data_IF_084634846847
#
_entry.id   IF_084634846847
#
_cell.length_a   1.000
_cell.length_b   1.000
_cell.length_c   1.000
_cell.angle_alpha   90.00
_cell.angle_beta   90.00
_cell.angle_gamma   90.00
#
_symmetry.space_group_name_H-M   'P 1'
#
loop_
_entity.id
_entity.type
_entity.pdbx_description
1 polymer ?
#
# COMPACT_ATOMS: atom_id res chain seq x y z
N UNK A 1 11.87 26.51 -1.25
CA UNK A 1 12.40 24.72 -0.32
C UNK A 1 11.86 24.87 0.76
N UNK A 2 11.01 23.89 1.23
CA UNK A 2 10.43 23.13 2.39
C UNK A 2 11.03 22.21 3.39
N UNK A 3 12.55 21.90 2.69
CA UNK A 3 12.71 20.76 3.08
C UNK A 3 13.49 21.05 4.37
N UNK A 4 13.90 21.73 4.60
CA UNK A 4 14.53 22.20 6.12
C UNK A 4 13.07 22.50 7.24
N UNK A 5 11.99 22.51 6.75
CA UNK A 5 10.53 23.09 7.61
C UNK A 5 10.43 21.61 7.60
N UNK A 6 10.57 20.83 9.27
CA UNK A 6 9.55 19.82 9.45
C UNK A 6 7.96 19.59 9.41
N UNK A 7 7.70 21.04 10.41
CA UNK A 7 6.17 20.89 10.20
C UNK A 7 5.50 21.54 9.02
N UNK A 8 6.23 21.96 8.03
CA UNK A 8 5.76 22.16 6.84
C UNK A 8 5.76 20.77 5.65
N UNK A 9 6.87 20.38 6.27
CA UNK A 9 7.10 18.76 5.33
C UNK A 9 6.29 17.81 5.85
N UNK A 10 5.47 18.16 6.99
CA UNK A 10 4.63 17.10 7.90
C UNK A 10 3.26 17.07 6.95
N UNK A 11 2.81 18.41 6.95
CA UNK A 11 1.83 19.00 6.48
C UNK A 11 1.49 18.36 5.14
N UNK A 12 2.78 18.84 4.62
CA UNK A 12 2.57 18.15 2.79
C UNK A 12 2.51 16.77 2.58
N UNK A 13 3.33 16.05 3.62
CA UNK A 13 2.76 14.59 3.80
C UNK A 13 1.61 14.29 3.91
N UNK A 14 0.96 14.77 5.14
CA UNK A 14 -0.59 14.82 5.31
C UNK A 14 -1.59 14.85 4.48
N UNK A 15 -1.40 16.15 3.74
CA UNK A 15 -1.77 16.22 2.68
C UNK A 15 -1.85 15.70 1.46
N UNK A 16 -0.52 15.04 0.82
CA UNK A 16 -0.30 13.99 -0.18
C UNK A 16 -1.04 13.19 -0.11
N UNK A 17 -1.15 12.17 1.21
CA UNK A 17 -1.74 10.90 1.55
C UNK A 17 -3.48 10.86 1.59
N UNK A 18 -3.66 11.95 1.86
CA UNK A 18 -5.15 12.25 1.72
C UNK A 18 -5.72 12.76 0.20
N UNK A 19 -4.55 13.79 -0.73
CA UNK A 19 -4.93 13.42 -1.53
C UNK A 19 -4.80 12.33 -2.79
N UNK A 20 -3.95 11.33 -2.21
CA UNK A 20 -3.97 9.95 -2.63
C UNK A 20 -5.17 9.03 -2.78
N UNK A 21 -5.65 9.26 -1.23
CA UNK A 21 -7.08 8.18 -0.87
C UNK A 21 -8.16 8.76 -1.53
N UNK A 22 -8.08 10.23 -2.12
CA UNK A 22 -9.47 10.87 -2.38
C UNK A 22 -9.49 10.68 -3.86
N UNK A 23 -7.90 10.68 -4.66
CA UNK A 23 -7.55 10.49 -5.95
C UNK A 23 -7.86 9.32 -6.27
N UNK A 24 -8.16 7.86 -5.67
CA UNK A 24 -8.81 6.51 -5.85
C UNK A 24 -10.25 6.95 -6.25
N UNK A 25 -11.03 7.98 -5.82
CA UNK A 25 -12.93 7.44 -6.44
C UNK A 25 -12.98 8.56 -6.83
N UNK A 26 -12.04 10.05 -7.44
CA UNK A 26 -11.98 11.45 -7.86
C UNK A 26 -11.61 11.46 -9.19
N UNK A 27 -11.15 11.91 -10.25
CA UNK A 27 -10.53 12.89 -11.21
C UNK A 27 -9.97 13.64 -10.58
N UNK A 28 -9.77 14.59 -9.83
CA UNK A 28 -8.93 15.54 -8.83
C UNK A 28 -9.53 16.23 -7.94
N UNK A 29 -8.04 16.16 -7.12
CA UNK A 29 -8.65 16.95 -5.81
C UNK A 29 -8.23 18.19 -5.78
N UNK A 30 -8.12 19.30 -4.67
CA UNK A 30 -7.27 20.46 -4.43
C UNK A 30 -6.49 19.92 -3.50
N UNK A 31 -5.29 20.65 -3.18
CA UNK A 31 -4.22 20.76 -2.09
C UNK A 31 -4.16 22.03 -1.45
N UNK A 32 -5.01 22.42 -0.36
CA UNK A 32 -4.76 24.21 0.06
C UNK A 32 -4.20 23.65 1.54
N UNK A 33 -3.16 24.39 1.61
CA UNK A 33 -2.34 24.48 3.01
C UNK A 33 -1.97 25.85 3.10
N UNK A 34 -2.96 26.76 3.55
CA UNK A 34 -2.86 28.04 4.24
C UNK A 34 -1.82 28.21 4.94
N UNK A 35 -0.90 28.66 4.76
CA UNK A 35 0.11 29.57 6.00
C UNK A 35 1.58 28.43 5.91
N UNK A 36 1.86 27.88 4.94
CA UNK A 36 2.62 26.52 5.19
C UNK A 36 3.69 27.00 5.71
N UNK A 37 4.44 28.27 4.83
CA UNK A 37 5.32 28.84 5.79
C UNK A 37 5.11 29.99 5.77
N UNK A 38 6.46 31.37 5.84
CA UNK A 38 6.67 32.53 5.60
C UNK A 38 8.36 32.78 5.27
N UNK A 39 8.33 33.72 4.76
CA UNK A 39 9.60 34.30 4.51
C UNK A 39 9.52 36.02 4.93
N UNK A 40 10.27 36.78 4.00
CA UNK A 40 10.36 38.35 4.67
C UNK A 40 9.58 39.04 3.70
N UNK A 41 8.90 38.29 2.53
CA UNK A 41 7.47 38.64 1.95
C UNK A 41 6.36 38.45 2.45
N UNK A 42 6.49 37.80 3.89
CA UNK A 42 5.08 37.12 4.59
C UNK A 42 4.79 35.78 4.51
N UNK A 43 3.73 35.76 4.96
CA UNK A 43 3.05 34.18 4.69
C UNK A 43 3.24 34.15 3.47
N UNK A 44 3.29 32.50 3.09
CA UNK A 44 3.19 31.68 1.87
C UNK A 44 1.89 30.28 2.03
N UNK A 45 1.01 30.44 1.17
CA UNK A 45 -0.22 29.51 0.87
C UNK A 45 0.28 28.45 -0.11
N UNK A 46 0.10 27.03 -0.12
CA UNK A 46 -0.25 26.17 -0.88
C UNK A 46 -1.53 25.76 -1.73
N UNK A 47 -1.84 25.92 -2.90
CA UNK A 47 -3.21 25.58 -2.94
C UNK A 47 -2.62 25.12 -4.83
N UNK A 48 -3.26 23.53 -4.53
CA UNK A 48 -2.71 23.47 -5.89
C UNK A 48 -3.79 22.57 -6.59
N UNK A 49 -4.11 21.81 -7.39
CA UNK A 49 -5.22 21.26 -7.95
C UNK A 49 -4.72 20.16 -8.68
N UNK A 50 -4.59 18.84 -7.84
CA UNK A 50 -3.72 17.59 -8.66
C UNK A 50 -5.05 16.41 -9.00
N UNK A 51 -4.45 16.58 -10.61
CA UNK A 51 -5.32 15.28 -10.77
C UNK A 51 -4.84 13.89 -10.99
N UNK A 52 -5.68 12.95 -11.20
CA UNK A 52 -5.40 11.08 -10.85
C UNK A 52 -4.74 11.02 -12.55
N UNK A 53 -4.10 12.13 -13.39
CA UNK A 53 -3.70 12.01 -14.49
C UNK A 53 -2.05 12.18 -13.81
N UNK A 54 -1.95 13.23 -13.49
CA UNK A 54 -1.02 13.61 -12.95
C UNK A 54 -0.25 13.35 -11.54
N UNK A 55 -0.98 12.37 -11.00
CA UNK A 55 -0.75 11.63 -9.38
C UNK A 55 0.05 10.31 -10.79
N UNK A 56 -0.96 9.61 -11.70
CA UNK A 56 -0.47 8.59 -12.37
C UNK A 56 0.92 8.81 -12.99
N UNK A 57 0.74 9.83 -13.10
CA UNK A 57 2.34 9.93 -14.28
C UNK A 57 3.76 9.98 -12.95
N UNK A 58 3.53 11.08 -11.86
CA UNK A 58 4.56 10.76 -10.83
C UNK A 58 4.57 9.65 -9.99
N UNK A 59 3.69 8.61 -9.81
CA UNK A 59 3.73 7.31 -9.66
C UNK A 59 4.19 6.28 -10.07
N UNK A 60 3.84 6.46 -11.82
CA UNK A 60 4.21 5.00 -12.67
C UNK A 60 5.20 4.51 -12.16
N UNK A 61 6.83 5.26 -12.11
CA UNK A 61 7.78 4.33 -11.50
C UNK A 61 7.91 3.44 -10.60
N UNK A 62 6.80 3.88 -9.55
CA UNK A 62 6.43 2.93 -8.06
C UNK A 62 5.41 1.66 -8.45
N UNK A 63 4.71 2.12 -9.06
CA UNK A 63 3.39 0.73 -9.79
C UNK A 63 4.50 -0.54 -10.55
N UNK A 64 5.04 0.28 -11.25
CA UNK A 64 5.86 -0.72 -12.51
C UNK A 64 6.98 -1.30 -11.54
N UNK A 65 7.03 -0.88 -10.28
CA UNK A 65 8.24 -1.75 -9.57
C UNK A 65 7.60 -2.68 -8.88
N UNK A 66 6.00 -3.13 -8.65
CA UNK A 66 5.68 -3.90 -8.48
C UNK A 66 5.41 -5.37 -9.01
N UNK A 67 5.36 -4.78 -10.28
CA UNK A 67 5.09 -5.98 -11.13
C UNK A 67 6.50 -7.07 -10.94
N UNK A 68 7.57 -6.80 -10.60
CA UNK A 68 8.73 -7.72 -10.64
C UNK A 68 8.21 -8.75 -9.17
N UNK A 69 8.14 -8.43 -8.10
CA UNK A 69 7.50 -9.14 -7.28
C UNK A 69 6.52 -10.53 -7.65
N UNK A 70 5.36 -9.70 -8.62
CA UNK A 70 4.41 -10.62 -8.67
C UNK A 70 5.02 -11.43 -9.52
N UNK A 71 5.76 -11.36 -10.86
CA UNK A 71 6.28 -12.55 -11.39
C UNK A 71 6.90 -13.18 -10.99
N UNK A 72 8.22 -12.61 -9.94
CA UNK A 72 8.42 -13.88 -9.20
C UNK A 72 7.60 -14.86 -8.45
N UNK A 73 6.98 -14.44 -7.60
CA UNK A 73 5.92 -15.17 -7.27
C UNK A 73 5.18 -15.91 -7.76
N UNK A 74 4.35 -16.07 -8.93
CA UNK A 74 4.11 -16.55 -9.86
C UNK A 74 5.08 -17.54 -10.32
N UNK A 75 6.28 -17.40 -10.36
CA UNK A 75 7.17 -18.59 -11.32
C UNK A 75 8.06 -19.25 -10.06
N UNK A 76 8.02 -18.72 -8.95
CA UNK A 76 8.53 -19.90 -7.87
C UNK A 76 7.21 -20.59 -7.34
N UNK A 77 6.07 -20.46 -7.65
CA UNK A 77 4.76 -21.07 -7.40
C UNK A 77 4.98 -21.90 -8.80
N UNK A 78 5.60 -21.89 -9.17
CA UNK A 78 5.71 -22.79 -10.48
C UNK A 78 4.15 -22.28 -11.58
N UNK A 79 3.26 -21.47 -11.77
CA UNK A 79 2.02 -21.32 -12.48
C UNK A 79 1.92 -20.26 -13.06
N UNK A 80 1.23 -19.94 -14.27
CA UNK A 80 0.65 -18.92 -15.18
C UNK A 80 -0.16 -18.41 -14.49
N UNK A 81 -0.67 -16.84 -15.54
CA UNK A 81 -2.08 -16.53 -15.16
C UNK A 81 -2.93 -16.98 -15.28
N UNK A 82 -3.40 -18.22 -16.29
CA UNK A 82 -4.43 -19.20 -15.99
C UNK A 82 -5.00 -20.00 -14.99
N UNK A 83 -3.73 -20.23 -14.10
CA UNK A 83 -4.11 -20.84 -12.94
C UNK A 83 -4.75 -20.35 -12.06
N UNK A 84 -4.41 -19.03 -11.89
CA UNK A 84 -5.05 -18.35 -10.57
C UNK A 84 -6.50 -18.15 -10.24
N UNK A 85 -7.05 -18.81 -9.55
CA UNK A 85 -8.63 -18.86 -9.35
C UNK A 85 -8.97 -17.57 -8.62
N UNK A 86 -8.69 -16.74 -7.99
CA UNK A 86 -8.67 -15.30 -7.45
C UNK A 86 -7.42 -14.52 -7.24
N UNK A 87 -7.85 -13.16 -7.11
CA UNK A 87 -6.59 -12.15 -7.31
C UNK A 87 -7.25 -11.48 -5.88
N UNK A 88 -6.35 -11.25 -4.66
CA UNK A 88 -7.06 -10.89 -3.87
C UNK A 88 -5.70 -9.23 -3.81
N UNK A 89 -6.68 -8.30 -3.37
CA UNK A 89 -6.14 -7.01 -3.16
C UNK A 89 -5.77 -6.68 -1.93
N UNK A 90 -5.12 -6.50 -0.99
CA UNK A 90 -5.01 -6.22 0.31
C UNK A 90 -4.25 -4.66 0.59
N UNK A 91 -4.49 -4.18 1.57
CA UNK A 91 -4.09 -3.35 1.84
C UNK A 91 -4.51 -2.02 1.30
N UNK A 92 -4.54 -0.85 1.67
CA UNK A 92 -5.10 0.74 1.34
C UNK A 92 -4.63 1.03 0.02
N UNK A 93 -3.51 0.70 -0.08
CA UNK A 93 -2.90 1.08 -1.50
C UNK A 93 -3.35 0.26 -2.65
N UNK A 94 -4.19 -0.65 -2.31
CA UNK A 94 -4.23 -1.94 -3.84
C UNK A 94 -5.44 -0.91 -4.09
N UNK A 95 -5.99 0.39 -3.56
CA UNK A 95 -7.60 0.62 -4.03
C UNK A 95 -7.14 2.00 -4.93
N UNK A 96 -6.26 1.87 -4.99
CA UNK A 96 -5.46 3.13 -6.18
C UNK A 96 -5.53 2.33 -7.99
N UNK A 97 -6.43 3.17 -8.67
CA UNK A 97 -6.73 2.50 -9.62
C UNK A 97 -5.32 1.55 -10.40
N UNK A 98 -4.45 2.63 -10.55
CA UNK A 98 -3.42 2.44 -11.53
C UNK A 98 -2.41 1.01 -11.22
N UNK A 99 -2.57 0.56 -9.61
CA UNK A 99 -2.35 -0.57 -8.69
C UNK A 99 -3.53 -1.45 -9.44
N UNK A 100 -4.41 -1.65 -9.81
CA UNK A 100 -5.45 -2.16 -9.94
C UNK A 100 -5.66 -2.79 -11.32
N UNK A 101 -5.46 -1.91 -12.40
CA UNK A 101 -5.09 -1.98 -13.76
C UNK A 101 -3.77 -2.80 -14.22
N UNK A 102 -2.42 -2.40 -13.29
CA UNK A 102 -1.27 -3.55 -12.87
C UNK A 102 -1.71 -4.87 -12.55
N UNK A 103 -2.05 -4.71 -12.05
CA UNK A 103 -2.67 -6.74 -11.82
C UNK A 103 -3.44 -6.93 -12.52
N UNK A 104 -4.49 -6.53 -13.01
CA UNK A 104 -5.10 -7.27 -14.24
C UNK A 104 -4.29 -7.04 -15.54
N UNK A 105 -3.41 -6.36 -16.12
CA UNK A 105 -2.49 -6.67 -17.10
C UNK A 105 -1.46 -7.83 -16.97
N UNK A 106 -1.26 -8.30 -15.66
CA UNK A 106 -0.14 -9.11 -15.18
C UNK A 106 -0.82 -10.36 -15.21
N UNK A 107 -2.10 -10.84 -14.36
CA UNK A 107 -3.07 -11.60 -14.21
C UNK A 107 -3.93 -11.79 -15.25
N UNK A 108 -4.28 -11.22 -16.25
CA UNK A 108 -5.48 -11.22 -16.94
C UNK A 108 -6.94 -11.31 -16.02
N UNK A 109 -6.89 -10.79 -14.72
CA UNK A 109 -8.08 -11.11 -13.53
C UNK A 109 -8.06 -9.65 -12.86
N UNK A 110 -9.48 -9.47 -12.74
CA UNK A 110 -10.18 -8.39 -11.80
C UNK A 110 -9.83 -8.26 -10.69
N UNK A 111 -8.93 -7.74 -9.74
CA UNK A 111 -9.42 -8.24 -8.24
C UNK A 111 -10.98 -8.54 -7.55
N UNK A 112 -10.76 -9.39 -6.92
CA UNK A 112 -11.54 -10.07 -5.82
C UNK A 112 -12.51 -8.96 -4.85
N UNK A 113 -13.48 -8.79 -5.27
CA UNK A 113 -14.51 -7.25 -4.72
C UNK A 113 -15.04 -8.06 -3.23
N UNK A 114 -15.09 -9.16 -2.97
CA UNK A 114 -16.00 -10.08 -1.50
C UNK A 114 -15.56 -9.52 -0.44
N UNK A 115 -13.77 -9.21 -0.31
CA UNK A 115 -12.95 -8.71 1.04
C UNK A 115 -12.40 -6.81 1.06
N UNK A 116 -12.90 -6.59 1.81
CA UNK A 116 -12.42 -5.26 2.33
C UNK A 116 -10.78 -5.29 2.48
N UNK A 117 -10.15 -4.59 1.63
CA UNK A 117 -8.49 -4.56 1.67
C UNK A 117 -7.75 -4.20 2.90
N UNK A 118 -8.75 -3.14 3.44
CA UNK A 118 -8.32 -2.70 4.35
C UNK A 118 -8.80 -3.35 5.86
N UNK A 119 -9.55 -4.71 6.16
CA UNK A 119 -9.50 -5.55 7.06
C UNK A 119 -9.34 -6.97 6.84
N UNK A 120 -8.79 -7.20 5.06
CA UNK A 120 -8.27 -8.82 4.99
C UNK A 120 -7.68 -9.17 6.26
N UNK A 121 -6.52 -8.06 6.66
CA UNK A 121 -5.49 -8.83 8.01
C UNK A 121 -5.67 -8.86 8.65
N UNK A 122 -7.16 -8.53 9.24
CA UNK A 122 -7.58 -8.50 10.72
C UNK A 122 -8.62 -9.84 10.21
N UNK A 123 -9.59 -10.19 9.27
CA UNK A 123 -10.15 -11.12 9.35
C UNK A 123 -9.29 -12.26 8.76
N UNK A 124 -8.18 -11.87 8.49
CA UNK A 124 -7.39 -13.67 8.57
C UNK A 124 -6.80 -14.03 9.98
N UNK A 125 -6.45 -12.68 10.58
CA UNK A 125 -6.25 -13.23 11.66
C UNK A 125 -7.04 -13.37 13.06
N UNK A 126 -8.44 -13.47 13.06
CA UNK A 126 -9.39 -13.84 13.54
C UNK A 126 -9.99 -15.37 13.25
N UNK A 127 -9.70 -15.31 11.73
CA UNK A 127 -9.79 -16.95 11.33
C UNK A 127 -9.30 -17.81 11.97
N UNK A 128 -7.97 -17.47 12.01
CA UNK A 128 -6.56 -18.21 12.63
C UNK A 128 -6.58 -18.24 14.49
N UNK A 129 -7.18 -17.13 14.93
CA UNK A 129 -7.22 -17.54 16.24
C UNK A 129 -8.49 -18.03 16.12
N UNK A 130 -9.50 -18.49 15.47
CA UNK A 130 -10.51 -19.49 15.84
C UNK A 130 -9.80 -21.04 15.71
N UNK A 131 -9.24 -21.20 14.35
CA UNK A 131 -8.28 -22.26 14.44
C UNK A 131 -7.35 -22.83 15.28
N UNK A 132 -7.19 -21.57 16.03
CA UNK A 132 -5.92 -22.32 17.53
C UNK A 132 -7.13 -22.28 18.79
N UNK A 133 -7.89 -21.73 18.69
CA UNK A 133 -9.24 -22.19 19.61
C UNK A 133 -9.66 -23.46 19.43
N UNK A 134 -9.72 -24.08 18.30
CA UNK A 134 -10.70 -24.86 18.07
C UNK A 134 -11.76 -24.59 17.35
N UNK A 135 -12.33 -23.40 17.44
CA UNK A 135 -13.43 -23.35 17.15
C UNK A 135 -13.96 -22.99 15.14
N UNK A 136 -12.83 -23.55 14.03
CA UNK A 136 -12.66 -23.32 13.29
C UNK A 136 -11.85 -25.08 12.70
N UNK A 137 -12.78 -25.79 12.08
CA UNK A 137 -12.21 -26.73 11.65
C UNK A 137 -11.75 -26.86 10.12
N UNK A 138 -10.34 -27.60 9.75
CA UNK A 138 -10.67 -27.91 7.98
C UNK A 138 -9.69 -26.36 7.34
N UNK A 139 -9.14 -25.93 8.46
CA UNK A 139 -8.00 -24.67 7.63
C UNK A 139 -6.81 -25.13 8.40
N UNK A 140 -5.65 -25.09 7.49
CA UNK A 140 -4.12 -25.55 8.26
C UNK A 140 -3.50 -23.92 7.22
N UNK A 141 -3.21 -23.69 8.01
CA UNK A 141 -2.30 -22.47 7.57
C UNK A 141 -0.70 -22.85 7.93
N UNK A 142 -0.14 -22.94 6.69
CA UNK A 142 1.47 -23.35 6.54
C UNK A 142 2.11 -22.28 5.77
N UNK A 143 2.56 -20.81 6.82
CA UNK A 143 3.66 -20.44 6.43
C UNK A 143 5.09 -20.52 6.02
N UNK A 144 5.75 -19.57 6.03
CA UNK A 144 7.43 -19.55 5.52
C UNK A 144 7.77 -18.31 5.76
N UNK A 145 8.59 -18.68 6.27
CA UNK A 145 9.81 -17.28 6.88
C UNK A 145 11.00 -17.31 5.86
N UNK A 146 11.03 -16.76 4.75
CA UNK A 146 12.33 -16.95 4.04
C UNK A 146 13.53 -15.99 4.29
N UNK A 147 13.45 -15.31 5.51
CA UNK A 147 14.57 -14.37 6.68
C UNK A 147 14.57 -14.91 7.70
N UNK A 148 15.19 -15.02 8.35
CA UNK A 148 15.22 -14.84 9.86
C UNK A 148 14.71 -13.80 10.18
N UNK A 149 13.51 -14.61 11.68
CA UNK A 149 13.05 -13.84 12.15
C UNK A 149 13.78 -13.61 13.52
N UNK A 150 13.81 -11.74 14.16
CA UNK A 150 14.60 -11.25 15.51
C UNK A 150 13.99 -10.18 15.75
N UNK A 151 14.14 -9.62 17.21
CA UNK A 151 13.95 -8.24 17.47
C UNK A 151 14.75 -7.80 18.05
N UNK A 152 15.16 -6.13 17.53
CA UNK A 152 15.94 -5.93 18.35
C UNK A 152 16.03 -5.38 19.49
N UNK A 153 17.29 -5.33 20.14
CA UNK A 153 17.83 -5.59 21.56
C UNK A 153 18.53 -3.63 21.75
N UNK A 154 18.67 -3.65 22.65
CA UNK A 154 19.44 -2.68 23.77
C UNK A 154 20.53 -2.74 22.96
N UNK A 155 21.01 -1.22 21.92
CA UNK A 155 22.38 -1.01 21.35
C UNK A 155 22.13 -1.46 19.99
N UNK A 156 20.70 -2.06 19.70
CA UNK A 156 20.75 -1.85 17.99
C UNK A 156 21.38 -3.57 17.64
N UNK A 157 21.64 -4.30 18.25
CA UNK A 157 21.82 -5.35 18.43
C UNK A 157 20.49 -6.07 17.93
N UNK A 158 20.73 -7.28 16.82
CA UNK A 158 19.37 -7.97 16.02
C UNK A 158 19.85 -9.38 16.50
N UNK A 159 19.02 -9.98 17.70
CA UNK A 159 18.48 -10.72 18.36
C UNK A 159 17.56 -12.21 17.78
N UNK A 160 18.02 -13.04 17.10
CA UNK A 160 17.88 -13.91 16.35
C UNK A 160 16.56 -14.95 16.98
N UNK A 161 15.28 -15.26 16.49
CA UNK A 161 14.31 -15.45 17.22
C UNK A 161 14.02 -17.00 16.34
N UNK A 162 14.46 -16.82 15.46
CA UNK A 162 13.99 -18.44 14.34
C UNK A 162 14.72 -18.20 12.72
#
# INVERSE_FOLDING_TARGET
DLSGDRVAMQRLKEAAEKAKIELSGVTSTNINLPYITADATGPKHLDVTLTRAKFNELTAHLVEKTAGPVRQAMSDAGISASDLTKVLLVGGSSRVPAVQEMVKKLTGKEGFKGINPDECVADGAAIQGGVLGGDVAGVVLLDVTPLSLGIETLGGVFTKLI
#
